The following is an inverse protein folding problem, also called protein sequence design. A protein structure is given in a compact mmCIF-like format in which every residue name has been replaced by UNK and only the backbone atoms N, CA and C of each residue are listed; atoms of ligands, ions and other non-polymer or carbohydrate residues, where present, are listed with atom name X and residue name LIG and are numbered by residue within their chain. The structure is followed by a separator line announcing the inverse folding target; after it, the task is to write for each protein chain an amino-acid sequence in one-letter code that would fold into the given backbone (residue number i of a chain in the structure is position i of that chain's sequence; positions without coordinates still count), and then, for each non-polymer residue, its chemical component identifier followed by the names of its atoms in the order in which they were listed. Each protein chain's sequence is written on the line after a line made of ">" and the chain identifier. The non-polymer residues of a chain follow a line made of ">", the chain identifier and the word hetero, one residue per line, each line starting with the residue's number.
data_IF_455943646879
#
_entry.id   IF_455943646879
#
_cell.length_a   1.000
_cell.length_b   1.000
_cell.length_c   1.000
_cell.angle_alpha   90.00
_cell.angle_beta   90.00
_cell.angle_gamma   90.00
#
_symmetry.space_group_name_H-M   'P 1'
#
loop_
_entity.id
_entity.type
_entity.pdbx_description
1 polymer ?
#
# COMPACT_ATOMS: atom_id res chain seq x y z
N UNK A 1 20.29 -13.11 1.63
CA UNK A 1 20.65 -12.05 2.49
C UNK A 1 21.95 -12.00 3.32
N UNK A 2 21.49 -12.11 4.82
CA UNK A 2 22.30 -11.96 5.71
C UNK A 2 23.71 -12.59 5.73
N UNK A 3 24.07 -13.31 5.38
CA UNK A 3 25.50 -14.11 4.64
C UNK A 3 25.92 -13.09 3.49
N UNK A 4 25.32 -12.40 3.16
CA UNK A 4 25.69 -11.54 1.48
C UNK A 4 26.12 -10.51 2.68
N UNK A 5 25.48 -9.36 3.10
CA UNK A 5 25.29 -8.71 3.95
C UNK A 5 26.95 -8.61 4.71
N UNK A 6 27.08 -9.53 5.55
CA UNK A 6 27.78 -10.34 5.96
C UNK A 6 28.86 -10.39 5.61
N UNK A 7 29.36 -10.71 4.62
CA UNK A 7 30.31 -10.99 4.04
C UNK A 7 31.07 -9.78 3.40
N UNK A 8 29.74 -8.53 3.10
CA UNK A 8 30.99 -7.36 2.34
C UNK A 8 30.61 -6.32 3.58
N UNK A 9 31.79 -5.87 3.68
CA UNK A 9 32.19 -5.06 4.06
C UNK A 9 31.37 -3.72 3.95
N UNK A 10 31.32 -3.09 2.81
CA UNK A 10 30.75 -1.81 2.29
C UNK A 10 29.28 -1.80 2.16
N UNK A 11 28.60 -3.16 2.34
CA UNK A 11 27.07 -3.10 2.42
C UNK A 11 26.93 -3.33 3.95
N UNK A 12 27.59 -4.12 4.73
CA UNK A 12 27.50 -3.89 6.24
C UNK A 12 27.75 -2.91 7.20
N UNK A 13 28.61 -1.93 6.38
CA UNK A 13 28.84 -0.67 7.09
C UNK A 13 27.65 0.60 7.41
N UNK A 14 27.57 0.48 9.01
CA UNK A 14 26.76 1.19 9.29
C UNK A 14 25.09 0.67 9.15
N UNK A 15 25.17 -0.20 8.65
CA UNK A 15 23.52 -0.70 8.14
C UNK A 15 23.19 -0.76 9.56
N UNK A 16 21.85 -0.65 10.02
CA UNK A 16 21.17 -0.03 10.96
C UNK A 16 20.05 -0.96 11.11
N UNK A 17 19.11 -0.99 10.17
CA UNK A 17 18.05 -1.72 9.96
C UNK A 17 17.72 -2.44 8.98
N UNK A 18 16.39 -3.39 8.59
CA UNK A 18 16.62 -4.19 7.25
C UNK A 18 15.11 -4.46 7.48
N UNK A 19 14.11 -3.88 6.66
CA UNK A 19 12.99 -4.04 6.30
C UNK A 19 12.52 -4.62 5.70
N UNK A 20 11.35 -5.77 5.60
CA UNK A 20 10.97 -6.77 4.46
C UNK A 20 9.71 -6.44 3.92
N UNK A 21 9.59 -6.15 2.90
CA UNK A 21 7.76 -6.45 2.13
C UNK A 21 7.55 -7.78 1.72
N UNK A 22 7.44 -8.86 2.16
CA UNK A 22 7.49 -9.62 1.03
C UNK A 22 5.58 -10.11 1.31
N UNK A 23 5.47 -11.08 -0.47
CA UNK A 23 4.06 -11.38 -0.83
C UNK A 23 3.61 -12.92 -0.95
N UNK A 24 3.00 -13.09 -1.16
CA UNK A 24 2.68 -14.50 -0.87
C UNK A 24 2.65 -15.28 -2.11
N UNK A 25 3.00 -14.94 -3.12
CA UNK A 25 3.79 -15.15 -4.21
C UNK A 25 4.98 -15.12 -4.39
N UNK A 26 5.87 -14.43 -3.10
CA UNK A 26 7.36 -14.71 -3.17
C UNK A 26 7.78 -13.33 -3.66
N UNK A 27 7.52 -12.57 -4.00
CA UNK A 27 7.80 -11.02 -4.62
C UNK A 27 8.15 -10.37 -3.17
N UNK A 28 9.48 -10.06 -3.21
CA UNK A 28 10.36 -9.33 -2.22
C UNK A 28 10.66 -7.89 -2.21
N UNK A 29 10.74 -6.78 -1.48
CA UNK A 29 11.21 -6.13 -1.39
C UNK A 29 11.89 -5.56 0.19
N UNK A 30 13.01 -5.11 -0.23
CA UNK A 30 13.66 -4.99 1.27
C UNK A 30 14.69 -3.90 0.77
N UNK A 31 14.30 -2.89 2.35
CA UNK A 31 14.94 -1.49 2.39
C UNK A 31 15.71 -2.21 3.48
N UNK A 32 17.19 -1.39 3.02
CA UNK A 32 18.67 -1.57 3.88
C UNK A 32 18.48 -0.20 4.13
N UNK A 33 18.50 0.37 5.77
CA UNK A 33 18.42 1.72 6.35
C UNK A 33 19.56 1.48 7.42
N UNK A 34 20.48 2.70 7.00
CA UNK A 34 22.11 3.06 7.02
C UNK A 34 22.06 4.04 7.81
N UNK A 35 23.36 4.33 8.52
CA UNK A 35 23.54 5.70 9.41
C UNK A 35 25.00 6.22 8.90
N UNK A 36 24.85 6.23 7.74
CA UNK A 36 25.64 7.30 6.53
C UNK A 36 25.72 7.59 5.04
N UNK A 37 26.11 8.15 4.18
CA UNK A 37 25.51 8.09 2.77
C UNK A 37 26.01 6.85 2.34
N UNK A 38 24.67 6.84 1.49
CA UNK A 38 24.90 5.99 0.01
C UNK A 38 25.36 6.31 -0.98
N UNK A 39 27.01 5.99 -1.34
CA UNK A 39 27.65 6.50 -2.33
C UNK A 39 27.50 5.67 -3.89
N UNK A 40 27.90 5.77 -4.62
CA UNK A 40 27.95 5.07 -5.62
C UNK A 40 28.45 3.48 -6.01
N UNK A 41 29.78 3.51 -4.93
CA UNK A 41 29.84 2.67 -4.79
C UNK A 41 29.04 1.04 -4.37
N UNK A 42 28.35 1.91 -3.04
CA UNK A 42 27.58 0.62 -2.30
C UNK A 42 25.97 0.72 -3.63
N UNK A 43 25.99 1.95 -4.43
CA UNK A 43 24.70 1.39 -5.35
C UNK A 43 24.79 0.20 -6.52
N UNK A 44 26.07 0.39 -6.70
CA UNK A 44 26.39 -0.87 -7.87
C UNK A 44 26.33 -2.43 -7.12
N UNK A 45 27.04 -2.48 -5.59
CA UNK A 45 26.95 -3.65 -5.04
C UNK A 45 25.30 -3.94 -4.60
N UNK A 46 24.76 -3.13 -3.83
CA UNK A 46 23.52 -3.44 -3.93
C UNK A 46 22.89 -3.53 -5.36
N UNK A 47 22.90 -2.95 -6.24
CA UNK A 47 22.12 -3.39 -7.32
C UNK A 47 22.99 -5.05 -7.39
N UNK A 48 23.65 -5.57 -7.83
CA UNK A 48 24.51 -7.21 -7.60
C UNK A 48 23.79 -7.68 -6.59
N UNK A 49 23.65 -7.29 -5.40
CA UNK A 49 22.86 -8.17 -4.18
C UNK A 49 21.45 -8.40 -4.64
N UNK A 50 20.50 -7.18 -5.20
CA UNK A 50 19.36 -7.13 -5.44
C UNK A 50 18.96 -8.51 -6.87
N UNK A 51 20.07 -8.20 -8.17
CA UNK A 51 19.89 -9.12 -9.01
C UNK A 51 20.03 -10.80 -8.45
N UNK A 52 21.04 -10.80 -7.71
CA UNK A 52 21.78 -12.02 -7.38
C UNK A 52 20.56 -12.70 -6.52
N UNK A 53 19.53 -12.37 -5.64
CA UNK A 53 18.92 -12.79 -4.47
C UNK A 53 17.57 -12.38 -5.27
N UNK A 54 17.22 -11.97 -6.48
CA UNK A 54 16.03 -11.80 -7.16
C UNK A 54 14.47 -10.86 -6.38
N UNK A 55 15.51 -9.74 -5.96
CA UNK A 55 14.71 -8.84 -4.50
C UNK A 55 14.67 -7.57 -5.03
N UNK A 56 13.65 -6.62 -5.19
CA UNK A 56 13.59 -5.50 -5.43
C UNK A 56 14.02 -4.94 -3.47
N UNK A 57 15.18 -3.85 -3.83
CA UNK A 57 15.95 -3.32 -3.00
C UNK A 57 16.06 -1.77 -3.16
N UNK A 58 16.24 -1.24 -1.74
CA UNK A 58 15.81 0.17 -1.81
C UNK A 58 16.84 0.40 -0.35
N UNK A 59 17.82 1.55 -0.63
CA UNK A 59 18.57 1.58 0.17
C UNK A 59 17.95 2.93 1.04
N UNK A 60 18.13 3.44 2.19
CA UNK A 60 17.80 5.00 2.88
C UNK A 60 18.63 5.26 3.88
N UNK A 61 19.16 6.32 3.97
CA UNK A 61 19.92 7.25 4.96
C UNK A 61 19.54 8.14 5.24
N UNK A 62 20.10 9.21 6.06
CA UNK A 62 19.75 10.44 6.08
C UNK A 62 19.41 11.78 5.33
N UNK A 63 18.55 11.79 4.49
CA UNK A 63 17.61 12.53 3.67
C UNK A 63 18.06 11.95 2.38
N UNK A 64 18.40 10.76 2.27
CA UNK A 64 18.74 9.46 1.06
C UNK A 64 17.58 8.63 0.87
N UNK A 65 17.02 8.43 -0.22
CA UNK A 65 16.54 7.44 -0.67
C UNK A 65 16.92 7.04 -2.21
N UNK A 66 17.44 5.95 -2.16
CA UNK A 66 17.52 5.14 -3.46
C UNK A 66 16.94 4.07 -3.89
N UNK A 67 16.21 4.32 -5.07
CA UNK A 67 15.50 3.18 -5.38
C UNK A 67 16.31 2.39 -6.76
N UNK A 68 17.01 1.07 -6.55
CA UNK A 68 17.23 0.68 -7.50
C UNK A 68 16.70 -0.40 -8.39
N UNK A 69 15.52 -0.72 -8.55
CA UNK A 69 14.14 -1.12 -8.73
C UNK A 69 13.06 -0.86 -9.16
N UNK A 70 11.91 -1.15 -8.18
CA UNK A 70 10.87 -0.47 -7.82
C UNK A 70 10.68 -0.21 -6.11
N UNK A 71 9.87 0.59 -5.59
CA UNK A 71 9.45 1.15 -4.50
C UNK A 71 8.09 -0.12 -4.03
N UNK A 72 7.74 -0.52 -4.78
CA UNK A 72 6.56 -1.65 -4.01
C UNK A 72 6.44 -3.12 -4.64
N UNK A 73 5.73 -3.82 -4.13
CA UNK A 73 5.44 -5.04 -4.40
C UNK A 73 4.04 -5.11 -4.92
N UNK A 74 3.39 -6.03 -5.25
CA UNK A 74 2.15 -6.73 -5.84
C UNK A 74 1.88 -7.46 -5.32
N UNK A 75 1.04 -7.71 -4.35
CA UNK A 75 0.34 -8.56 -3.57
C UNK A 75 -0.89 -9.31 -3.56
N UNK A 76 -1.17 -10.70 -4.27
CA UNK A 76 -2.75 -10.84 -4.43
C UNK A 76 -3.19 -11.66 -3.68
N UNK A 77 -4.09 -11.08 -2.97
CA UNK A 77 -5.07 -11.64 -1.93
C UNK A 77 -6.78 -12.15 -2.40
N UNK A 78 -6.92 -13.89 -2.00
CA UNK A 78 -8.03 -13.85 -2.38
C UNK A 78 -9.00 -13.85 -1.35
N UNK A 79 -10.53 -13.41 -1.70
CA UNK A 79 -10.94 -13.65 -0.69
C UNK A 79 -12.09 -13.76 -1.56
N UNK A 80 -13.16 -14.92 -1.22
CA UNK A 80 -14.04 -15.91 -1.96
C UNK A 80 -13.17 -16.80 -2.98
N UNK A 81 -14.37 -16.47 -4.10
CA UNK A 81 -13.46 -16.78 -5.32
C UNK A 81 -12.84 -15.99 -6.16
N UNK A 82 -13.05 -14.83 -5.71
CA UNK A 82 -12.23 -13.01 -6.28
C UNK A 82 -10.80 -13.27 -6.19
N UNK A 83 -9.99 -13.11 -6.76
CA UNK A 83 -8.59 -12.68 -6.28
C UNK A 83 -8.86 -10.87 -6.87
N UNK A 84 -8.08 -10.57 -6.03
CA UNK A 84 -7.74 -8.55 -5.68
C UNK A 84 -6.24 -8.72 -5.79
N UNK A 85 -5.73 -7.75 -6.79
CA UNK A 85 -4.05 -7.04 -6.71
C UNK A 85 -4.11 -6.01 -5.67
N UNK A 86 -3.46 -5.77 -5.17
CA UNK A 86 -2.93 -4.77 -3.88
C UNK A 86 -1.12 -4.69 -4.19
N UNK A 87 -1.31 -3.01 -4.83
CA UNK A 87 -0.30 -2.62 -4.52
C UNK A 87 0.39 -2.12 -3.23
N UNK A 88 1.27 -2.43 -2.84
CA UNK A 88 1.71 -2.49 -1.35
C UNK A 88 3.20 -1.53 -1.60
N UNK A 89 3.42 -0.33 -1.29
CA UNK A 89 4.15 0.96 -0.99
C UNK A 89 5.48 0.65 -0.12
N UNK A 90 6.58 0.51 0.32
CA UNK A 90 6.90 1.11 0.78
C UNK A 90 7.24 1.28 2.12
N UNK A 91 7.25 1.61 3.19
CA UNK A 91 6.98 2.07 4.22
C UNK A 91 5.57 2.72 4.55
N UNK A 92 4.69 2.54 3.49
CA UNK A 92 3.16 2.17 3.49
C UNK A 92 2.83 0.85 4.50
N UNK A 93 1.66 1.52 4.97
CA UNK A 93 0.84 0.37 6.11
C UNK A 93 0.47 -0.65 5.35
N UNK A 94 0.41 -1.97 5.86
CA UNK A 94 0.02 -3.38 4.92
C UNK A 94 -0.07 -4.39 5.99
N UNK A 95 -1.61 -4.92 6.07
CA UNK A 95 -1.41 -5.84 6.88
C UNK A 95 -0.19 -7.12 7.06
N UNK A 96 0.30 -7.29 8.09
CA UNK A 96 1.60 -8.24 8.27
C UNK A 96 1.62 -9.16 7.61
N UNK A 97 0.11 -10.36 7.97
CA UNK A 97 -0.13 -11.58 7.36
C UNK A 97 -1.47 -11.76 6.47
N UNK A 98 -0.73 -11.85 5.44
CA UNK A 98 -1.52 -11.73 4.49
C UNK A 98 -2.53 -12.94 4.17
N UNK A 99 -2.48 -14.24 4.94
CA UNK A 99 -3.59 -15.29 5.04
C UNK A 99 -4.82 -15.00 6.14
N UNK A 100 -4.06 -14.18 7.14
CA UNK A 100 -5.22 -13.71 8.00
C UNK A 100 -5.63 -12.43 7.73
N UNK A 101 -4.89 -11.63 6.69
CA UNK A 101 -5.76 -10.69 6.02
C UNK A 101 -6.93 -11.24 5.15
N UNK A 102 -6.62 -11.92 4.18
CA UNK A 102 -7.89 -12.32 3.63
C UNK A 102 -8.90 -12.87 4.37
N UNK A 103 -8.67 -13.67 5.61
CA UNK A 103 -9.78 -13.95 6.31
C UNK A 103 -10.47 -12.63 7.31
N UNK A 104 -9.92 -11.82 7.09
CA UNK A 104 -10.28 -10.09 7.92
C UNK A 104 -11.38 -9.70 6.87
N UNK A 105 -10.34 -9.53 5.24
CA UNK A 105 -11.35 -9.35 4.65
C UNK A 105 -13.24 -10.00 4.07
N UNK A 106 -13.15 -11.72 3.91
CA UNK A 106 -14.00 -12.30 3.89
C UNK A 106 -14.88 -11.65 5.20
N UNK A 107 -14.51 -11.92 6.55
CA UNK A 107 -15.43 -11.73 7.13
C UNK A 107 -15.97 -10.17 7.43
N UNK A 108 -15.24 -9.20 6.72
CA UNK A 108 -15.91 -7.69 6.47
C UNK A 108 -16.99 -8.02 5.53
N UNK A 109 -16.91 -8.54 4.61
CA UNK A 109 -17.68 -8.59 3.64
C UNK A 109 -18.86 -9.63 4.15
N UNK A 110 -18.79 -10.63 4.86
CA UNK A 110 -20.05 -11.44 5.45
C UNK A 110 -20.65 -10.53 6.69
N UNK A 111 -20.45 -9.82 7.22
CA UNK A 111 -20.77 -8.41 8.37
C UNK A 111 -21.62 -7.46 7.18
N UNK A 112 -20.80 -7.04 6.20
CA UNK A 112 -21.51 -6.04 5.61
C UNK A 112 -23.20 -6.20 5.04
N UNK A 113 -22.94 -7.59 4.95
CA UNK A 113 -23.98 -8.63 3.73
C UNK A 113 -24.33 -7.58 2.54
N UNK A 114 -25.04 -8.15 1.61
CA UNK A 114 -25.52 -7.76 0.56
C UNK A 114 -26.48 -5.73 1.14
N UNK A 115 -25.51 -5.15 0.20
CA UNK A 115 -26.77 -3.39 0.36
C UNK A 115 -26.94 -2.82 -0.81
N UNK A 116 -28.07 -2.25 -0.96
CA UNK A 116 -28.67 -1.47 -1.97
C UNK A 116 -28.01 0.39 -1.36
N UNK A 117 -27.34 0.32 -0.37
CA UNK A 117 -26.67 1.77 0.05
C UNK A 117 -25.23 1.83 -0.53
N UNK A 118 -25.40 3.07 -0.14
CA UNK A 118 -23.17 3.03 -0.30
C UNK A 118 -22.91 3.49 0.88
N UNK A 119 -21.54 3.24 0.30
CA UNK A 119 -20.32 2.59 1.47
C UNK A 119 -19.40 4.04 1.90
N UNK A 120 -19.44 4.38 3.03
CA UNK A 120 -18.51 5.37 3.36
C UNK A 120 -17.30 4.90 4.15
N UNK A 121 -16.16 4.54 3.94
CA UNK A 121 -14.70 3.92 4.91
C UNK A 121 -13.92 5.00 4.84
N UNK A 122 -13.78 5.61 6.25
CA UNK A 122 -12.41 6.04 6.41
C UNK A 122 -11.46 5.63 6.63
N UNK A 123 -10.37 6.28 6.42
CA UNK A 123 -8.77 6.05 6.86
C UNK A 123 -8.26 4.48 5.94
N UNK A 124 -9.17 4.45 4.27
CA UNK A 124 -8.97 3.17 3.60
C UNK A 124 -7.81 2.72 3.13
N UNK A 125 -6.66 3.80 3.57
CA UNK A 125 -4.90 3.38 3.19
C UNK A 125 -5.61 2.91 1.73
N UNK A 126 -4.59 1.72 0.95
CA UNK A 126 -4.23 1.59 0.09
C UNK A 126 -5.59 0.60 -0.70
N UNK A 127 -6.44 0.84 0.24
CA UNK A 127 -8.04 0.25 -0.43
C UNK A 127 -8.55 -1.17 -0.08
N UNK A 128 -7.49 -1.62 0.77
CA UNK A 128 -7.76 -3.10 1.50
C UNK A 128 -8.80 -3.87 1.65
N UNK A 129 -9.24 -3.03 2.48
CA UNK A 129 -11.14 -3.25 2.69
C UNK A 129 -11.96 -2.91 1.55
N UNK A 130 -11.77 -1.94 1.17
CA UNK A 130 -12.32 -1.20 0.14
C UNK A 130 -12.67 -1.88 -0.97
N UNK A 131 -11.74 -2.66 -1.41
CA UNK A 131 -12.13 -3.49 -3.17
C UNK A 131 -12.96 -4.61 -2.92
N UNK A 132 -12.81 -5.42 -1.55
CA UNK A 132 -14.12 -6.26 -1.58
C UNK A 132 -15.28 -6.63 -0.87
N UNK A 133 -15.08 -4.74 0.08
CA UNK A 133 -16.39 -3.92 0.52
C UNK A 133 -17.24 -3.48 -0.87
N UNK A 134 -16.93 -3.18 -1.63
CA UNK A 134 -17.26 -2.54 -2.98
C UNK A 134 -18.60 -3.77 -4.09
N UNK A 135 -18.02 -4.63 -3.97
CA UNK A 135 -18.99 -5.60 -4.15
C UNK A 135 -20.75 -5.83 -3.17
N UNK A 136 -19.98 -5.26 -2.21
CA UNK A 136 -21.69 -5.34 -1.57
C UNK A 136 -22.53 -4.04 -1.43
N UNK A 137 -21.91 -3.09 -1.66
CA UNK A 137 -22.60 -1.44 -1.87
C UNK A 137 -23.50 -1.01 -3.00
N UNK A 138 -23.80 -0.42 -3.62
CA UNK A 138 -24.28 0.62 -4.98
C UNK A 138 -22.85 1.65 -5.16
N UNK A 139 -22.43 2.29 -4.35
CA UNK A 139 -21.38 3.03 -4.29
C UNK A 139 -20.56 3.03 -3.21
N UNK A 140 -18.99 3.18 -3.31
CA UNK A 140 -17.69 3.06 -2.13
C UNK A 140 -17.77 4.27 -1.99
N UNK A 141 -17.35 5.67 -1.09
CA UNK A 141 -16.41 6.74 -1.48
C UNK A 141 -15.71 6.29 -0.12
N UNK A 142 -14.57 5.81 -0.35
CA UNK A 142 -13.06 6.13 0.09
C UNK A 142 -12.21 7.05 0.37
N UNK A 143 -11.85 7.41 1.90
CA UNK A 143 -11.04 9.08 2.57
C UNK A 143 -9.73 8.13 2.90
N UNK A 144 -8.29 8.84 2.61
CA UNK A 144 -6.98 8.70 2.63
C UNK A 144 -6.48 9.89 2.51
N UNK A 145 -5.39 10.33 3.47
CA UNK A 145 -4.87 11.41 3.33
C UNK A 145 -3.08 11.77 3.05
N UNK A 146 -2.90 9.82 3.38
CA UNK A 146 -1.69 9.96 2.74
C UNK A 146 -1.54 9.76 1.14
N UNK A 147 -0.48 10.62 0.30
CA UNK A 147 -0.61 10.81 -0.66
C UNK A 147 -0.25 9.33 -1.56
N UNK A 148 0.74 8.87 -0.89
CA UNK A 148 1.20 7.13 -1.03
C UNK A 148 0.16 6.32 -1.73
N UNK A 149 -1.00 6.50 -0.62
CA UNK A 149 -1.80 5.18 0.09
C UNK A 149 -3.19 5.87 -1.20
N UNK A 150 -3.40 6.87 -1.39
CA UNK A 150 -4.38 7.29 -2.37
C UNK A 150 -4.04 6.79 -3.27
N UNK A 151 -2.97 7.07 -3.70
CA UNK A 151 -2.08 6.77 -5.16
C UNK A 151 -2.10 5.38 -5.38
N UNK A 152 -1.79 4.19 -4.69
CA UNK A 152 -1.98 2.70 -4.17
C UNK A 152 -3.37 2.50 -4.47
N UNK A 153 -4.46 2.65 -3.63
CA UNK A 153 -5.55 2.49 -3.95
C UNK A 153 -6.67 2.70 -5.36
N UNK A 154 -5.64 4.27 -6.03
CA UNK A 154 -6.53 4.28 -7.37
C UNK A 154 -5.78 3.18 -8.44
N UNK A 155 -4.92 3.10 -8.43
CA UNK A 155 -3.57 1.75 -8.78
C UNK A 155 -4.64 0.27 -8.48
N UNK A 156 -5.15 0.00 -7.57
CA UNK A 156 -5.64 -1.42 -7.05
C UNK A 156 -6.74 -1.30 -7.50
N UNK A 157 -7.85 -0.15 -7.62
CA UNK A 157 -8.91 0.22 -8.11
C UNK A 157 -9.19 0.12 -9.54
N UNK A 158 -8.14 0.39 -10.38
CA UNK A 158 -8.10 0.09 -11.92
C UNK A 158 -7.52 -1.14 -12.07
N UNK A 159 -6.72 -1.63 -11.72
CA UNK A 159 -6.10 -2.68 -11.74
C UNK A 159 -7.04 -4.41 -11.27
N UNK A 160 -7.87 -4.07 -10.57
CA UNK A 160 -9.16 -4.87 -10.25
C UNK A 160 -10.30 -4.73 -11.07
N UNK A 161 -10.07 -3.38 -11.63
CA UNK A 161 -11.20 -3.16 -13.14
C UNK A 161 -12.94 -2.79 -11.83
N UNK A 162 -12.69 -2.01 -10.98
CA UNK A 162 -13.81 -1.86 -10.05
C UNK A 162 -14.23 -0.46 -10.61
N UNK A 163 -15.48 -0.05 -10.94
CA UNK A 163 -15.91 1.39 -11.40
C UNK A 163 -17.16 2.08 -10.43
N UNK A 164 -16.87 1.33 -8.77
CA UNK A 164 -18.02 1.60 -8.08
C UNK A 164 -17.54 2.48 -6.65
N UNK A 165 -16.20 2.77 -7.34
CA UNK A 165 -15.40 3.41 -6.25
C UNK A 165 -14.83 4.58 -6.20
N UNK A 166 -14.56 5.70 -5.34
CA UNK A 166 -14.00 6.65 -5.80
C UNK A 166 -13.56 6.95 -4.14
N UNK A 167 -12.34 7.78 -4.21
CA UNK A 167 -11.05 7.88 -3.53
C UNK A 167 -10.65 9.25 -3.16
N UNK A 168 -11.41 9.83 -1.99
CA UNK A 168 -10.95 11.01 -1.54
C UNK A 168 -9.28 11.40 -0.72
N UNK A 169 -9.21 12.24 -1.17
CA UNK A 169 -7.70 12.62 -0.84
C UNK A 169 -8.39 13.76 0.73
N UNK A 170 -8.33 13.30 1.82
CA UNK A 170 -9.07 13.64 2.83
C UNK A 170 -9.20 13.48 4.13
N UNK A 171 -9.09 14.18 5.25
CA UNK A 171 -8.93 13.41 6.58
C UNK A 171 -10.14 12.99 6.60
N UNK A 172 -10.45 12.47 8.18
CA UNK A 172 -11.59 11.89 8.49
C UNK A 172 -12.63 12.93 9.34
N UNK A 173 -11.39 14.34 9.75
CA UNK A 173 -12.27 15.61 10.27
C UNK A 173 -12.58 16.25 9.00
N UNK A 174 -11.98 16.64 8.23
CA UNK A 174 -12.03 17.14 7.00
C UNK A 174 -13.38 16.91 6.34
N UNK A 175 -13.81 15.74 6.43
CA UNK A 175 -14.98 14.66 5.62
C UNK A 175 -16.22 14.81 6.49
N UNK A 176 -16.06 15.10 7.87
CA UNK A 176 -16.77 15.59 9.07
C UNK A 176 -17.29 16.85 8.91
N UNK A 177 -16.62 17.79 8.62
CA UNK A 177 -16.82 19.10 8.57
C UNK A 177 -17.48 19.64 7.31
N UNK A 178 -17.11 18.63 6.11
CA UNK A 178 -17.95 18.90 4.47
C UNK A 178 -19.41 18.25 4.84
N UNK A 179 -19.76 17.39 5.69
CA UNK A 179 -20.87 16.92 5.69
C UNK A 179 -22.07 17.29 6.97
N UNK A 180 -21.41 17.64 7.99
CA UNK A 180 -22.02 19.03 8.65
C UNK A 180 -22.80 19.91 7.39
N UNK A 181 -21.90 20.19 6.88
CA UNK A 181 -22.09 21.23 5.78
C UNK A 181 -21.15 23.00 6.56
N UNK A 182 -20.25 22.68 7.24
CA UNK A 182 -19.33 23.71 7.50
C UNK A 182 -18.28 24.00 6.71
N UNK A 183 -18.00 23.05 5.50
CA UNK A 183 -16.99 23.39 4.63
C UNK A 183 -17.10 22.73 3.28
N UNK A 184 -16.80 23.59 2.53
CA UNK A 184 -16.76 23.09 0.99
C UNK A 184 -15.63 22.52 0.60
N UNK A 185 -15.56 20.88 0.37
CA UNK A 185 -14.33 20.04 -0.64
C UNK A 185 -14.55 20.19 -1.94
N UNK A 186 -13.70 20.76 -2.71
CA UNK A 186 -13.68 20.52 -4.41
C UNK A 186 -13.90 19.01 -4.95
N UNK A 187 -13.25 18.42 -3.84
CA UNK A 187 -12.07 16.49 -3.86
C UNK A 187 -13.98 15.95 -3.76
N UNK A 188 -14.67 16.54 -2.91
CA UNK A 188 -16.15 15.71 -2.51
C UNK A 188 -16.95 16.45 -3.41
N UNK A 189 -17.02 17.88 -4.35
CA UNK A 189 -18.32 17.57 -5.26
C UNK A 189 -17.81 17.13 -6.53
N UNK A 190 -16.60 16.67 -7.06
CA UNK A 190 -16.20 15.89 -8.17
C UNK A 190 -17.08 14.35 -7.78
N UNK A 191 -17.35 13.68 -6.48
CA UNK A 191 -17.91 12.64 -6.50
C UNK A 191 -19.00 12.32 -6.82
N UNK A 192 -20.14 13.30 -7.16
CA UNK A 192 -21.03 12.73 -7.12
C UNK A 192 -22.31 11.56 -6.42
N UNK A 193 -21.95 11.64 -4.87
CA UNK A 193 -22.42 11.07 -3.80
C UNK A 193 -23.70 11.41 -3.80
N UNK A 194 -24.57 11.01 -3.69
CA UNK A 194 -26.10 11.51 -2.35
C UNK A 194 -25.73 11.38 -1.47
N UNK A 195 -25.47 11.86 -0.38
CA UNK A 195 -25.35 12.11 1.24
C UNK A 195 -26.67 12.43 1.69
#
# INVERSE_FOLDING_TARGET
>A
LLAELKSNDLLSKRLFEVHFLATLKGEMLVSLIYRCPLDEQWQVLAKQLSEKLNIKLIGRSRGQKVVLTDEFVVEELQVFERKYQYKQIESSFTQPNAQVCQKMLEWACNAAQQSNKDLLELYCGNGNFTLPLSTRFNRVLATELAKSSVYAAQWNIEQNHIDNIQVARLSAEDFTQAYNGEREFRRLQEANIDM
#
